data_IF_935360911589
#
_entry.id   IF_935360911589
#
_cell.length_a   1.000
_cell.length_b   1.000
_cell.length_c   1.000
_cell.angle_alpha   90.00
_cell.angle_beta   90.00
_cell.angle_gamma   90.00
#
_symmetry.space_group_name_H-M   'P 1'
#
loop_
_entity.id
_entity.type
_entity.pdbx_description
1 polymer ?
#
# COMPACT_ATOMS: atom_id res chain seq x y z
N UNK A 1 -25.02 -21.95 -2.12
CA UNK A 1 -25.46 -21.59 -1.03
C UNK A 1 -26.76 -22.54 -0.61
N UNK A 2 -27.89 -21.92 -1.06
CA UNK A 2 -29.28 -22.39 -0.44
C UNK A 2 -29.75 -23.61 -0.67
N UNK A 3 -29.66 -24.10 -1.95
CA UNK A 3 -30.29 -25.18 -1.98
C UNK A 3 -29.74 -26.53 -1.38
N UNK A 4 -28.54 -26.86 -1.26
CA UNK A 4 -28.06 -27.97 -0.85
C UNK A 4 -28.33 -28.28 1.09
N UNK A 5 -28.13 -26.88 1.72
CA UNK A 5 -29.33 -27.63 3.13
C UNK A 5 -30.45 -27.02 2.98
N UNK A 6 -31.31 -26.96 1.95
CA UNK A 6 -32.54 -27.16 2.07
C UNK A 6 -32.63 -28.81 1.54
N UNK A 7 -32.24 -29.20 0.64
CA UNK A 7 -32.11 -30.72 0.67
C UNK A 7 -31.76 -31.56 1.34
N UNK A 8 -30.43 -31.22 2.58
CA UNK A 8 -30.16 -32.08 3.61
C UNK A 8 -31.27 -32.18 4.46
N UNK A 9 -31.96 -30.78 4.77
CA UNK A 9 -32.96 -31.26 5.29
C UNK A 9 -34.28 -31.57 5.28
N UNK A 10 -34.43 -31.85 3.86
CA UNK A 10 -35.48 -32.79 3.75
C UNK A 10 -35.08 -34.13 3.36
N UNK A 11 -33.61 -34.90 3.71
CA UNK A 11 -33.14 -36.21 3.97
C UNK A 11 -33.17 -36.82 2.35
N UNK A 12 -33.04 -35.45 1.43
CA UNK A 12 -32.40 -35.78 0.11
C UNK A 12 -30.66 -35.76 -0.22
N UNK A 13 -30.07 -36.76 0.37
CA UNK A 13 -29.07 -36.30 0.32
C UNK A 13 -27.71 -36.47 -0.76
N UNK A 14 -28.41 -36.82 -1.99
CA UNK A 14 -27.89 -37.14 -2.92
C UNK A 14 -28.03 -35.98 -3.91
N UNK A 15 -29.18 -35.30 -3.77
CA UNK A 15 -29.55 -34.00 -4.66
C UNK A 15 -28.66 -33.08 -3.65
N UNK A 16 -28.33 -32.99 -2.37
CA UNK A 16 -27.75 -32.25 -1.39
C UNK A 16 -25.97 -32.61 -1.90
N UNK A 17 -25.84 -33.38 -2.44
CA UNK A 17 -24.39 -34.14 -2.46
C UNK A 17 -24.30 -33.52 -4.15
N UNK A 18 -24.67 -33.34 -5.13
CA UNK A 18 -24.86 -32.69 -6.52
C UNK A 18 -24.61 -31.02 -6.22
N UNK A 19 -25.38 -30.64 -5.54
CA UNK A 19 -25.64 -29.27 -5.32
C UNK A 19 -24.72 -28.34 -4.30
N UNK A 20 -24.28 -28.92 -3.28
CA UNK A 20 -22.88 -28.83 -2.56
C UNK A 20 -21.45 -28.82 -3.85
N UNK A 21 -21.61 -30.10 -4.45
CA UNK A 21 -20.01 -29.77 -5.55
C UNK A 21 -20.31 -28.89 -6.48
N UNK A 22 -21.26 -29.16 -6.96
CA UNK A 22 -21.31 -27.79 -8.38
C UNK A 22 -21.69 -26.13 -7.29
N UNK A 23 -21.70 -26.00 -6.34
CA UNK A 23 -21.50 -25.03 -5.91
C UNK A 23 -20.06 -24.49 -5.26
N UNK A 24 -19.25 -25.88 -4.52
CA UNK A 24 -18.02 -25.73 -4.42
C UNK A 24 -17.26 -25.17 -5.69
N UNK A 25 -17.37 -25.92 -6.87
CA UNK A 25 -16.53 -25.99 -7.95
C UNK A 25 -16.70 -24.85 -8.50
N UNK A 26 -18.13 -23.86 -8.74
CA UNK A 26 -18.25 -23.08 -9.04
C UNK A 26 -17.54 -21.68 -8.22
N UNK A 27 -16.99 -21.64 -6.68
CA UNK A 27 -16.99 -20.92 -6.13
C UNK A 27 -15.30 -21.48 -6.31
N UNK A 28 -14.79 -22.32 -6.49
CA UNK A 28 -13.22 -22.86 -6.89
C UNK A 28 -12.59 -22.27 -8.18
N UNK A 29 -13.28 -21.85 -9.42
CA UNK A 29 -13.61 -21.49 -10.49
C UNK A 29 -13.58 -19.22 -10.48
N UNK A 30 -14.61 -18.99 -9.18
CA UNK A 30 -14.42 -17.83 -9.15
C UNK A 30 -13.22 -17.19 -7.83
N UNK A 31 -12.88 -17.54 -7.36
CA UNK A 31 -12.29 -17.37 -6.36
C UNK A 31 -11.49 -18.15 -6.22
N UNK A 32 -9.66 -17.26 -5.83
CA UNK A 32 -8.72 -18.06 -5.25
C UNK A 32 -8.49 -18.93 -3.84
N UNK A 33 -7.41 -19.82 -4.06
CA UNK A 33 -8.01 -20.75 -2.86
C UNK A 33 -7.82 -20.00 -1.56
N UNK A 34 -7.14 -19.02 -1.19
CA UNK A 34 -7.23 -17.80 0.19
C UNK A 34 -8.47 -17.78 0.36
N UNK A 35 -9.15 -16.42 -0.87
CA UNK A 35 -10.74 -16.01 -0.68
C UNK A 35 -11.83 -17.49 -0.76
N UNK A 36 -11.67 -18.77 -0.83
CA UNK A 36 -12.45 -19.60 -0.96
C UNK A 36 -12.32 -20.01 1.10
N UNK A 37 -11.46 -20.03 1.70
CA UNK A 37 -11.07 -20.00 2.93
C UNK A 37 -11.97 -18.84 3.87
N UNK A 38 -12.14 -17.83 3.65
CA UNK A 38 -13.15 -16.71 4.27
C UNK A 38 -14.31 -16.08 3.52
N UNK A 39 -14.53 -16.58 2.14
CA UNK A 39 -15.82 -16.44 1.72
C UNK A 39 -16.91 -16.89 2.29
N UNK A 40 -17.96 -16.48 3.33
CA UNK A 40 -18.97 -16.92 4.17
C UNK A 40 -19.73 -18.23 3.16
N UNK A 41 -20.00 -17.85 2.13
CA UNK A 41 -20.95 -18.97 1.43
C UNK A 41 -20.27 -20.22 0.96
N UNK A 42 -18.63 -19.98 0.67
CA UNK A 42 -17.99 -20.81 0.27
C UNK A 42 -18.02 -21.91 1.75
N UNK A 43 -17.49 -21.39 2.93
CA UNK A 43 -17.65 -21.78 4.01
C UNK A 43 -18.94 -22.34 4.49
N UNK A 44 -19.80 -22.19 4.36
CA UNK A 44 -21.06 -22.51 4.49
C UNK A 44 -21.31 -23.98 3.72
N UNK A 45 -20.76 -23.91 1.99
CA UNK A 45 -20.79 -25.23 1.60
C UNK A 45 -20.08 -26.04 2.09
N UNK A 46 -18.73 -25.81 2.17
CA UNK A 46 -17.75 -26.81 3.31
C UNK A 46 -18.44 -27.41 4.39
N UNK A 47 -19.10 -26.33 5.22
CA UNK A 47 -20.02 -27.19 6.62
C UNK A 47 -20.75 -28.15 6.21
N UNK A 48 -21.68 -27.58 5.17
CA UNK A 48 -22.74 -28.85 4.49
C UNK A 48 -22.09 -29.67 4.15
N UNK A 49 -21.17 -29.93 3.53
CA UNK A 49 -20.12 -31.62 3.16
C UNK A 49 -20.35 -31.84 4.64
N UNK A 50 -19.53 -31.40 5.24
CA UNK A 50 -19.41 -31.90 6.41
C UNK A 50 -20.32 -33.23 7.48
N UNK A 51 -21.63 -32.15 7.38
CA UNK A 51 -23.08 -32.50 7.86
C UNK A 51 -23.37 -33.91 7.44
N UNK A 52 -23.50 -33.56 5.42
CA UNK A 52 -23.91 -34.65 5.01
C UNK A 52 -22.94 -35.72 4.84
N UNK A 53 -21.61 -35.86 5.36
CA UNK A 53 -20.43 -36.86 4.95
C UNK A 53 -20.99 -37.43 6.73
N UNK A 54 -21.50 -36.53 7.76
CA UNK A 54 -22.00 -37.27 8.96
C UNK A 54 -23.08 -38.35 8.86
N UNK A 55 -23.82 -37.86 8.16
CA UNK A 55 -25.46 -38.05 7.80
C UNK A 55 -25.23 -39.61 7.42
N UNK A 56 -24.27 -39.74 6.26
CA UNK A 56 -24.05 -40.92 5.78
C UNK A 56 -23.30 -42.03 5.55
N UNK A 57 -22.39 -41.17 7.26
CA UNK A 57 -21.53 -42.51 7.57
C UNK A 57 -20.41 -42.40 7.30
N UNK A 58 -19.94 -41.65 6.04
CA UNK A 58 -18.71 -40.99 5.69
C UNK A 58 -17.63 -40.53 5.83
N UNK A 59 -17.62 -40.64 7.24
CA UNK A 59 -16.56 -39.51 8.25
C UNK A 59 -15.89 -39.35 8.10
N UNK A 60 -14.98 -40.35 7.74
CA UNK A 60 -13.35 -40.29 7.13
C UNK A 60 -13.06 -39.41 5.90
N UNK A 61 -14.66 -38.92 5.14
CA UNK A 61 -14.72 -37.78 4.14
C UNK A 61 -14.48 -36.11 4.48
N UNK A 62 -14.96 -36.09 5.67
CA UNK A 62 -14.77 -34.95 6.46
C UNK A 62 -13.83 -34.62 6.88
N UNK A 63 -12.26 -35.36 7.14
CA UNK A 63 -11.01 -35.25 6.83
C UNK A 63 -10.31 -34.67 6.23
N UNK A 64 -10.69 -34.48 5.38
CA UNK A 64 -10.28 -34.39 3.40
C UNK A 64 -10.85 -33.57 3.53
N UNK A 65 -10.45 -31.81 3.79
CA UNK A 65 -10.53 -31.14 2.87
C UNK A 65 -10.33 -30.76 1.48
N UNK A 66 -10.86 -31.56 0.45
CA UNK A 66 -10.88 -31.38 -0.90
C UNK A 66 -9.82 -32.18 -1.61
N UNK A 67 -10.18 -33.52 -2.16
CA UNK A 67 -8.98 -34.53 -2.98
C UNK A 67 -7.51 -33.47 -3.55
N UNK A 68 -7.14 -34.36 -2.91
CA UNK A 68 -5.58 -33.96 -2.97
C UNK A 68 -5.60 -33.58 -4.81
N UNK A 69 -5.07 -32.82 -5.13
CA UNK A 69 -4.50 -32.07 -5.97
C UNK A 69 -2.66 -32.72 -5.26
N UNK A 70 -1.87 -33.35 -6.00
CA UNK A 70 -0.80 -32.96 -5.52
C UNK A 70 -0.03 -31.94 -4.96
N UNK A 71 0.55 -31.69 -4.23
CA UNK A 71 0.82 -30.50 -3.45
C UNK A 71 2.20 -30.23 -4.11
N UNK A 72 2.10 -29.29 -5.23
CA UNK A 72 3.05 -28.49 -5.81
C UNK A 72 3.54 -28.52 -4.53
N UNK A 73 4.87 -28.54 -4.07
CA UNK A 73 5.44 -27.42 -3.04
C UNK A 73 5.66 -26.21 -4.35
N UNK A 74 4.62 -25.73 -4.77
CA UNK A 74 5.04 -24.11 -4.71
C UNK A 74 5.56 -23.75 -3.67
N UNK A 75 6.57 -23.91 -3.29
CA UNK A 75 7.48 -22.62 -2.00
C UNK A 75 7.27 -21.57 -3.42
N UNK A 76 5.99 -21.07 -3.59
CA UNK A 76 6.22 -19.29 -3.85
C UNK A 76 6.94 -18.32 -2.70
N UNK A 77 8.01 -18.73 -2.41
CA UNK A 77 8.97 -17.97 -2.04
C UNK A 77 8.62 -16.64 -2.38
N UNK A 78 8.24 -15.71 -2.17
CA UNK A 78 7.76 -14.40 -2.01
C UNK A 78 9.32 -14.15 -2.24
N UNK A 79 9.47 -13.47 -3.87
CA UNK A 79 10.91 -13.35 -4.62
C UNK A 79 11.75 -12.19 -3.73
N UNK A 80 12.77 -12.42 -3.06
CA UNK A 80 13.12 -11.55 -2.47
C UNK A 80 14.88 -11.04 -2.91
N UNK A 81 14.86 -9.75 -2.75
CA UNK A 81 16.77 -9.44 -2.77
C UNK A 81 16.90 -8.94 -1.88
N UNK A 82 18.19 -8.37 -2.12
CA UNK A 82 18.40 -7.56 -0.53
C UNK A 82 19.27 -6.06 -1.46
N UNK A 83 18.80 -5.10 -0.80
CA UNK A 83 19.08 -3.61 -0.80
C UNK A 83 19.77 -3.05 0.82
N UNK A 84 20.85 -2.55 0.49
CA UNK A 84 21.73 -2.09 1.87
C UNK A 84 21.91 -2.78 2.79
N UNK A 85 21.79 -4.74 2.30
CA UNK A 85 22.12 -5.43 3.41
C UNK A 85 20.79 -6.24 4.03
N UNK A 86 19.26 -5.61 3.46
CA UNK A 86 18.45 -5.78 3.93
C UNK A 86 17.55 -6.78 3.01
N UNK A 87 17.21 -7.73 3.26
CA UNK A 87 16.16 -8.47 2.25
C UNK A 87 14.58 -7.99 2.32
N UNK A 88 14.20 -7.58 1.22
CA UNK A 88 12.91 -6.87 0.83
C UNK A 88 12.52 -8.01 -0.20
N UNK A 89 10.87 -7.81 -0.29
CA UNK A 89 9.99 -8.22 -1.30
C UNK A 89 10.68 -8.05 -3.17
N UNK A 90 10.78 -8.53 -3.98
CA UNK A 90 11.29 -8.75 -4.87
C UNK A 90 10.31 -9.05 -6.14
N UNK A 91 9.60 -8.57 -6.47
CA UNK A 91 7.93 -8.83 -7.43
C UNK A 91 8.49 -7.94 -8.52
N UNK A 92 7.75 -8.24 -9.68
CA UNK A 92 7.90 -7.31 -10.91
C UNK A 92 7.40 -5.97 -10.95
N UNK A 93 6.64 -6.05 -10.23
CA UNK A 93 5.89 -4.90 -10.10
C UNK A 93 6.73 -3.81 -9.20
N UNK A 94 7.09 -4.21 -8.03
CA UNK A 94 7.94 -3.26 -7.57
C UNK A 94 9.57 -3.02 -8.20
N UNK A 95 9.64 -3.63 -9.02
CA UNK A 95 10.84 -3.19 -9.90
C UNK A 95 10.68 -2.43 -11.00
N UNK A 96 8.87 -2.24 -11.49
CA UNK A 96 8.85 -1.61 -12.32
C UNK A 96 8.68 -0.19 -11.35
N UNK A 97 8.27 -0.16 -10.48
CA UNK A 97 8.25 1.05 -10.13
C UNK A 97 9.65 1.94 -9.66
N UNK A 98 10.62 0.96 -9.02
CA UNK A 98 11.65 1.49 -8.86
C UNK A 98 12.17 2.26 -10.46
N UNK A 99 12.30 1.55 -11.72
CA UNK A 99 12.43 2.09 -12.90
C UNK A 99 11.41 3.52 -12.98
N UNK A 100 10.16 3.24 -12.55
CA UNK A 100 9.52 4.14 -12.89
C UNK A 100 9.23 5.77 -12.14
N UNK A 101 9.95 5.38 -10.74
CA UNK A 101 10.78 6.84 -9.98
C UNK A 101 11.90 6.98 -10.40
N UNK A 102 12.92 5.86 -10.83
CA UNK A 102 13.85 6.84 -11.23
C UNK A 102 13.78 7.29 -12.89
N UNK A 103 12.94 7.18 -13.67
CA UNK A 103 12.25 8.04 -14.72
C UNK A 103 12.09 9.36 -14.39
N UNK A 104 10.94 9.73 -13.33
CA UNK A 104 10.53 10.71 -12.93
C UNK A 104 11.02 12.12 -11.57
N UNK A 105 11.95 11.36 -11.10
CA UNK A 105 12.82 11.75 -9.99
C UNK A 105 14.22 11.76 -9.93
N UNK A 106 14.76 13.22 -10.03
CA UNK A 106 16.11 13.34 -9.54
C UNK A 106 16.53 12.74 -8.72
N UNK A 107 18.53 12.88 -8.75
CA UNK A 107 18.94 11.43 -7.87
C UNK A 107 18.67 11.63 -6.64
N UNK A 108 18.31 12.86 -6.14
CA UNK A 108 18.03 13.55 -4.39
C UNK A 108 16.75 12.72 -3.75
N UNK A 109 15.71 12.95 -4.75
CA UNK A 109 13.85 12.25 -4.58
C UNK A 109 14.14 10.70 -5.12
N UNK A 110 14.69 10.36 -5.75
CA UNK A 110 15.02 9.05 -6.28
C UNK A 110 15.51 8.31 -4.53
N UNK A 111 16.74 9.05 -4.42
CA UNK A 111 17.43 7.73 -3.20
C UNK A 111 16.72 8.28 -1.55
N UNK A 112 15.45 9.24 -2.01
CA UNK A 112 15.11 9.49 -0.71
C UNK A 112 13.79 8.48 -0.57
N UNK A 113 13.01 8.47 -1.86
CA UNK A 113 11.88 7.21 -2.08
C UNK A 113 12.25 5.71 -1.44
N UNK A 114 13.32 5.69 -1.95
CA UNK A 114 13.61 4.62 -1.51
C UNK A 114 14.65 4.05 -0.18
N UNK A 115 15.13 5.38 0.48
CA UNK A 115 15.07 5.17 1.96
C UNK A 115 14.06 4.92 2.64
N UNK A 116 12.61 5.83 2.00
CA UNK A 116 11.85 6.19 2.91
C UNK A 116 10.65 4.84 2.80
N UNK A 117 11.19 3.38 1.87
CA UNK A 117 10.75 2.28 2.11
C UNK A 117 11.46 1.67 2.38
N UNK A 118 12.97 1.60 2.80
CA UNK A 118 13.71 0.59 3.27
C UNK A 118 13.70 0.78 5.21
N UNK A 119 13.33 1.74 5.11
CA UNK A 119 12.93 2.19 6.93
C UNK A 119 11.74 1.56 7.03
N UNK A 120 10.56 1.82 6.43
CA UNK A 120 9.24 1.17 6.48
C UNK A 120 9.41 0.21 6.72
N UNK A 121 10.32 -0.69 5.74
CA UNK A 121 9.99 -1.91 5.95
C UNK A 121 11.11 -3.05 6.79
N UNK A 122 12.16 -2.17 7.52
CA UNK A 122 12.64 -2.42 8.88
C UNK A 122 11.94 -2.24 9.79
N UNK A 123 11.46 -0.91 10.12
CA UNK A 123 10.44 -0.39 11.69
C UNK A 123 9.39 -1.27 11.20
N UNK A 124 8.54 -1.73 10.28
CA UNK A 124 7.71 -3.15 10.23
C UNK A 124 7.75 -4.64 10.55
N UNK A 125 9.29 -4.96 10.16
CA UNK A 125 9.67 -6.18 10.13
C UNK A 125 9.75 -6.46 11.91
N UNK A 126 9.97 -5.29 12.76
CA UNK A 126 10.13 -5.05 13.82
C UNK A 126 9.10 -5.14 15.38
N UNK A 127 8.03 -4.21 14.43
CA UNK A 127 6.73 -3.97 15.35
C UNK A 127 5.75 -5.45 15.01
N UNK A 128 5.49 -5.83 15.92
CA UNK A 128 5.05 -7.01 16.09
C UNK A 128 2.91 -7.01 15.27
N UNK A 129 2.43 -5.73 15.28
CA UNK A 129 1.32 -4.98 15.14
C UNK A 129 1.46 -4.40 13.43
N UNK A 130 2.91 -4.65 12.91
CA UNK A 130 2.92 -4.09 11.54
C UNK A 130 3.16 -5.36 11.08
N UNK A 131 3.82 -6.82 11.47
CA UNK A 131 4.83 -7.99 10.24
C UNK A 131 3.57 -8.64 9.61
N UNK A 132 2.15 -8.20 9.74
CA UNK A 132 1.27 -8.84 8.74
C UNK A 132 0.82 -7.68 7.72
N UNK A 133 1.31 -6.81 7.54
CA UNK A 133 1.06 -5.52 6.56
C UNK A 133 1.37 -6.24 5.10
N UNK A 134 0.83 -5.89 3.52
CA UNK A 134 1.11 -6.22 2.52
C UNK A 134 2.60 -5.67 2.26
N UNK A 135 3.11 -6.33 1.97
CA UNK A 135 4.79 -5.68 1.67
C UNK A 135 4.61 -4.97 0.31
N UNK A 136 4.24 -5.55 -0.08
CA UNK A 136 4.19 -5.05 -1.80
C UNK A 136 3.29 -3.56 -2.01
N UNK A 137 2.20 -3.81 -1.38
CA UNK A 137 1.68 -2.27 -1.63
C UNK A 137 2.13 -1.46 -1.04
N UNK A 138 2.72 -1.65 0.84
CA UNK A 138 3.99 -0.50 1.14
C UNK A 138 5.24 -0.57 0.21
N UNK A 139 5.50 -1.27 -0.12
CA UNK A 139 6.82 -0.98 -1.22
C UNK A 139 6.55 -0.13 -2.25
N UNK A 140 5.40 -0.55 -3.35
CA UNK A 140 4.66 0.55 -3.90
C UNK A 140 4.80 1.75 -3.82
N UNK A 141 3.78 2.29 -3.01
CA UNK A 141 3.53 3.04 -2.14
C UNK A 141 4.61 4.48 -1.67
N UNK A 142 5.30 3.37 -0.96
CA UNK A 142 6.71 4.36 -0.57
C UNK A 142 7.69 4.89 -1.73
N UNK A 143 7.90 3.97 -2.87
CA UNK A 143 8.63 3.98 -3.92
C UNK A 143 8.18 5.69 -4.87
N UNK A 144 6.56 5.36 -4.69
CA UNK A 144 5.75 6.34 -5.97
C UNK A 144 5.42 7.45 -5.20
N UNK A 145 5.24 7.92 -3.55
CA UNK A 145 5.01 8.79 -2.87
C UNK A 145 5.35 10.34 -3.09
N UNK A 146 6.01 10.67 -3.64
CA UNK A 146 7.31 11.74 -4.31
C UNK A 146 6.71 12.41 -5.54
N UNK A 147 6.01 11.35 -6.51
CA UNK A 147 5.49 11.41 -8.24
C UNK A 147 5.22 12.58 -8.39
N UNK A 148 4.89 13.49 -7.14
CA UNK A 148 3.87 14.40 -7.42
C UNK A 148 5.50 15.60 -7.26
N UNK A 149 6.56 15.34 -7.15
CA UNK A 149 7.98 15.87 -7.64
C UNK A 149 8.65 16.12 -9.35
N UNK A 150 7.63 14.92 -9.56
CA UNK A 150 7.93 14.77 -11.08
C UNK A 150 8.62 16.33 -11.96
N UNK A 151 10.13 15.45 -12.32
CA UNK A 151 11.04 16.68 -13.22
C UNK A 151 10.50 16.63 -14.84
N UNK A 152 9.58 15.94 -15.25
CA UNK A 152 9.06 15.77 -16.41
C UNK A 152 8.02 16.57 -16.78
N UNK A 153 7.28 17.21 -16.08
CA UNK A 153 5.90 17.58 -16.40
C UNK A 153 5.15 16.91 -16.58
N UNK A 154 5.43 15.39 -16.94
CA UNK A 154 4.32 14.78 -17.30
C UNK A 154 3.05 14.22 -15.91
N UNK A 155 3.26 14.47 -14.96
CA UNK A 155 2.65 13.85 -13.59
C UNK A 155 2.10 15.15 -12.83
N UNK A 156 2.41 16.47 -12.60
CA UNK A 156 2.52 17.37 -11.93
C UNK A 156 1.11 18.49 -12.47
N UNK A 157 0.11 18.15 -12.10
CA UNK A 157 -1.20 19.05 -12.57
C UNK A 157 -0.95 20.96 -11.76
N UNK A 158 -1.55 21.59 -12.55
CA UNK A 158 -1.43 22.78 -12.03
C UNK A 158 -2.73 23.19 -10.90
N UNK A 159 -3.36 22.44 -10.39
CA UNK A 159 -4.57 22.69 -9.98
C UNK A 159 -4.59 21.33 -8.78
N UNK A 160 -3.77 20.39 -7.85
CA UNK A 160 -3.65 19.71 -6.90
C UNK A 160 -2.55 19.77 -6.33
N UNK A 161 -2.57 19.52 -5.19
CA UNK A 161 -1.56 19.12 -4.38
C UNK A 161 -0.12 18.35 -4.85
N UNK A 162 0.78 17.94 -4.60
CA UNK A 162 1.80 17.17 -5.00
C UNK A 162 1.72 16.25 -4.49
N UNK A 163 0.80 15.63 -3.42
CA UNK A 163 0.50 14.40 -2.54
C UNK A 163 -0.89 13.86 -3.48
N UNK A 164 -1.65 14.41 -3.89
CA UNK A 164 -2.69 14.09 -4.69
C UNK A 164 -2.21 13.60 -6.48
N UNK A 165 -1.19 14.60 -6.60
CA UNK A 165 -0.69 14.26 -7.94
C UNK A 165 0.44 12.73 -8.08
N UNK A 166 1.32 12.74 -6.86
CA UNK A 166 1.83 11.56 -6.84
C UNK A 166 0.64 10.29 -6.54
N UNK A 167 -0.56 10.19 -5.97
CA UNK A 167 -1.28 9.54 -5.58
C UNK A 167 -1.83 8.93 -6.74
N UNK A 168 -2.28 9.69 -7.96
CA UNK A 168 -3.29 9.48 -8.75
C UNK A 168 -2.19 8.44 -9.81
N UNK A 169 -0.74 9.41 -10.09
CA UNK A 169 0.13 8.64 -10.76
C UNK A 169 0.38 7.35 -10.56
N UNK A 170 0.72 7.42 -9.24
CA UNK A 170 0.45 5.86 -8.46
C UNK A 170 -0.40 4.71 -8.78
N UNK A 171 -1.69 5.02 -8.52
CA UNK A 171 -2.87 4.92 -9.10
C UNK A 171 -2.81 4.10 -10.34
N UNK A 172 -2.62 5.08 -11.41
CA UNK A 172 -2.28 4.96 -12.65
C UNK A 172 -1.40 4.22 -13.20
N UNK A 173 -0.18 4.14 -12.61
CA UNK A 173 1.27 3.28 -13.06
C UNK A 173 0.92 1.72 -12.25
N UNK A 174 0.05 1.68 -10.53
CA UNK A 174 -0.64 0.11 -10.88
C UNK A 174 -0.86 -0.69 -11.59
N UNK A 175 -2.56 0.31 -12.04
CA UNK A 175 -3.59 0.29 -12.96
C UNK A 175 -2.74 -0.31 -14.11
N UNK A 176 -2.20 0.17 -14.89
CA UNK A 176 -1.30 -0.31 -16.01
C UNK A 176 -0.21 -1.33 -15.76
N UNK A 177 0.42 -1.50 -15.00
CA UNK A 177 1.83 -2.16 -14.66
C UNK A 177 1.36 -3.70 -13.90
N UNK A 178 0.27 -3.49 -12.56
CA UNK A 178 -0.20 -4.53 -12.07
C UNK A 178 -0.83 -5.18 -12.94
N UNK A 179 -0.75 -6.77 -11.86
CA UNK A 179 -1.91 -7.90 -12.66
C UNK A 179 -3.47 -7.66 -11.45
N UNK A 180 -4.54 -7.51 -12.33
CA UNK A 180 -6.16 -7.17 -11.81
C UNK A 180 -6.14 -8.03 -10.84
N UNK A 181 -5.93 -9.43 -10.83
CA UNK A 181 -6.21 -10.36 -10.02
C UNK A 181 -5.61 -9.50 -8.57
N UNK A 182 -3.87 -9.20 -8.78
CA UNK A 182 -3.38 -9.27 -7.33
C UNK A 182 -3.95 -7.62 -7.22
N UNK A 183 -4.70 -6.70 -7.46
CA UNK A 183 -4.83 -5.45 -7.51
C UNK A 183 -6.39 -5.05 -7.40
N UNK A 184 -7.08 -5.24 -6.11
CA UNK A 184 -8.32 -5.19 -6.27
C UNK A 184 -8.87 -3.57 -5.53
N UNK A 185 -9.49 -2.80 -6.06
CA UNK A 185 -10.18 -1.80 -5.95
C UNK A 185 -9.62 -1.41 -4.44
N UNK A 186 -9.39 -2.16 -3.29
CA UNK A 186 -9.28 -1.55 -1.85
C UNK A 186 -7.95 -1.57 -1.47
N UNK A 187 -6.63 -2.57 -2.00
CA UNK A 187 -5.64 -2.24 -2.56
C UNK A 187 -4.97 -1.19 -3.27
N UNK A 188 -5.84 -0.68 -4.14
CA UNK A 188 -5.31 0.41 -5.13
C UNK A 188 -5.75 1.65 -4.10
N UNK A 189 -6.98 1.65 -3.21
CA UNK A 189 -7.70 2.88 -2.40
C UNK A 189 -6.15 2.76 -1.63
N UNK A 190 -5.90 1.36 -0.64
CA UNK A 190 -4.74 2.01 0.36
C UNK A 190 -3.44 3.04 0.00
N UNK A 191 -3.07 1.73 -1.73
CA UNK A 191 -1.56 2.37 -1.66
C UNK A 191 -1.93 4.18 -2.53
N UNK A 192 -2.86 4.63 -2.73
CA UNK A 192 -3.79 5.87 -3.11
C UNK A 192 -4.04 6.76 -1.64
N UNK A 193 -3.99 6.15 -0.58
CA UNK A 193 -4.24 6.66 0.36
C UNK A 193 -3.09 6.82 1.40
N UNK A 194 -2.07 5.80 1.54
CA UNK A 194 -1.08 6.02 1.69
C UNK A 194 0.20 7.02 1.22
N UNK A 195 -0.25 7.39 -0.25
CA UNK A 195 0.62 8.75 -0.69
C UNK A 195 -0.10 10.06 -0.50
N UNK A 196 -1.89 9.92 -0.75
CA UNK A 196 -2.53 10.89 -0.60
C UNK A 196 -1.88 11.88 0.75
N UNK A 197 -1.74 11.09 1.66
CA UNK A 197 -1.86 11.13 3.50
C UNK A 197 -0.62 11.10 3.73
N UNK A 198 0.77 11.37 3.03
CA UNK A 198 1.96 10.89 3.42
C UNK A 198 2.74 12.09 4.53
N UNK A 199 2.12 13.40 3.87
CA UNK A 199 2.81 14.63 4.50
C UNK A 199 1.63 14.87 5.71
N UNK A 200 0.70 14.10 6.15
CA UNK A 200 -0.34 14.42 7.49
C UNK A 200 -0.23 13.05 8.38
N UNK A 201 0.90 13.61 8.96
CA UNK A 201 1.09 12.26 9.79
C UNK A 201 -0.45 12.01 11.23
N UNK A 202 -0.62 13.50 11.09
CA UNK A 202 -2.02 13.47 12.45
C UNK A 202 -3.30 12.89 11.47
N UNK A 203 -3.26 12.37 10.45
CA UNK A 203 -4.29 11.80 9.78
C UNK A 203 -3.75 9.87 9.75
N UNK A 204 -2.55 9.79 9.28
CA UNK A 204 -1.97 8.31 8.19
C UNK A 204 -1.54 7.69 9.77
N UNK A 205 -1.18 8.61 10.51
CA UNK A 205 -0.99 7.80 11.92
C UNK A 205 -2.61 6.92 12.20
N UNK A 206 -3.34 6.76 11.89
CA UNK A 206 -4.70 6.97 12.08
C UNK A 206 -5.54 5.96 11.23
N UNK A 207 -4.47 5.87 10.14
CA UNK A 207 -5.23 4.73 9.30
C UNK A 207 -4.99 3.47 9.18
N UNK A 208 -5.17 2.19 8.02
CA UNK A 208 -4.49 0.98 7.82
C UNK A 208 -3.36 1.12 7.69
N UNK A 209 -2.76 -0.09 8.32
CA UNK A 209 -1.47 -0.53 8.39
C UNK A 209 -0.34 -0.35 7.45
N UNK A 210 -0.37 -0.47 6.43
CA UNK A 210 0.06 0.78 5.18
C UNK A 210 0.68 1.76 5.36
N UNK A 211 -0.72 2.80 5.60
CA UNK A 211 -0.63 4.05 5.01
C UNK A 211 0.28 4.17 6.40
N UNK A 212 0.14 3.99 7.73
CA UNK A 212 0.78 4.02 8.91
C UNK A 212 2.34 3.76 8.36
N UNK A 213 3.20 2.66 8.24
CA UNK A 213 4.58 2.34 7.82
C UNK A 213 4.97 3.31 6.78
N UNK A 214 4.27 3.19 5.81
CA UNK A 214 4.81 4.22 4.50
C UNK A 214 5.12 5.53 5.35
N UNK A 215 3.78 6.50 5.98
CA UNK A 215 4.24 7.66 6.88
C UNK A 215 5.29 7.62 7.62
N UNK A 216 5.47 6.88 8.59
CA UNK A 216 6.58 6.11 9.36
C UNK A 216 7.77 5.99 8.40
N UNK A 217 8.03 5.62 7.42
CA UNK A 217 9.61 5.59 6.97
C UNK A 217 10.01 6.64 6.45
N UNK A 218 9.02 7.30 5.81
CA UNK A 218 9.16 8.64 5.13
C UNK A 218 9.42 9.69 6.22
N UNK A 219 8.45 9.86 7.58
CA UNK A 219 9.06 10.65 8.48
C UNK A 219 10.56 10.26 8.95
N UNK A 220 10.64 9.19 9.07
CA UNK A 220 11.94 8.50 9.43
C UNK A 220 12.95 9.31 8.92
N UNK A 221 12.98 9.12 7.24
CA UNK A 221 14.03 10.01 6.78
C UNK A 221 14.47 11.41 7.11
N UNK A 222 13.18 11.88 7.41
CA UNK A 222 13.49 13.22 7.91
C UNK A 222 14.07 13.54 9.20
N UNK A 223 13.42 13.21 10.15
CA UNK A 223 13.74 12.90 11.62
C UNK A 223 14.81 11.94 11.92
N UNK A 224 15.51 11.32 11.46
CA UNK A 224 16.62 10.18 11.75
C UNK A 224 16.32 9.13 12.98
N UNK A 225 16.83 8.26 12.88
CA UNK A 225 16.57 6.57 13.51
C UNK A 225 16.05 6.76 14.87
N UNK A 226 16.42 8.29 15.31
CA UNK A 226 16.68 8.00 17.18
C UNK A 226 14.63 8.37 17.07
N UNK A 227 14.40 8.81 15.69
CA UNK A 227 12.25 9.38 16.26
C UNK A 227 11.37 7.92 15.67
N UNK A 228 12.40 6.90 14.91
CA UNK A 228 11.44 5.41 15.01
C UNK A 228 10.81 4.74 15.65
N UNK A 229 9.61 4.27 15.73
CA UNK A 229 8.78 4.05 16.98
C UNK A 229 9.20 2.49 17.45
N UNK A 230 9.49 2.45 18.51
CA UNK A 230 9.87 1.67 19.37
C UNK A 230 11.29 1.96 19.59
N UNK A 231 12.08 2.57 18.68
CA UNK A 231 13.60 2.54 18.90
C UNK A 231 14.18 1.47 17.93
N UNK A 232 13.54 1.27 17.37
CA UNK A 232 14.00 -0.28 15.97
C UNK A 232 14.47 -0.03 15.64
N UNK A 233 14.98 0.97 14.82
CA UNK A 233 15.64 0.99 13.55
C UNK A 233 17.20 1.99 14.03
N UNK A 234 18.25 1.09 14.31
CA UNK A 234 19.18 1.50 14.77
C UNK A 234 20.31 2.47 14.01
N UNK A 235 21.16 3.02 14.36
CA UNK A 235 21.98 3.89 13.66
C UNK A 235 22.75 3.10 12.35
N UNK A 236 23.37 2.02 12.97
CA UNK A 236 24.19 1.27 12.34
C UNK A 236 23.52 0.81 10.90
N UNK A 237 22.02 0.25 11.05
CA UNK A 237 21.19 0.14 10.23
C UNK A 237 20.83 1.43 8.91
N UNK A 238 20.52 2.91 9.88
CA UNK A 238 20.44 3.72 8.77
C UNK A 238 21.81 4.13 8.04
N UNK A 239 22.37 4.32 9.07
CA UNK A 239 23.91 4.34 8.06
C UNK A 239 24.23 3.61 6.89
N UNK A 240 24.47 2.16 7.14
CA UNK A 240 24.19 0.99 5.96
C UNK A 240 22.84 1.97 4.65
N UNK A 241 21.89 1.82 4.77
CA UNK A 241 20.94 2.62 4.00
C UNK A 241 21.42 4.03 3.31
N UNK A 242 21.95 5.02 3.90
CA UNK A 242 22.28 6.26 3.79
C UNK A 242 23.89 6.35 2.60
N UNK A 243 24.58 5.31 2.94
CA UNK A 243 25.53 4.72 2.13
C UNK A 243 25.17 4.19 0.76
N UNK A 244 24.64 3.45 0.90
CA UNK A 244 23.97 2.79 -1.11
C UNK A 244 22.56 3.80 -1.27
N UNK A 245 22.39 5.01 -0.85
CA UNK A 245 21.29 5.49 -1.05
C UNK A 245 21.45 7.22 -0.11
N UNK A 246 22.88 7.73 -0.91
CA UNK A 246 23.65 9.06 -0.53
C UNK A 246 22.08 10.59 -0.21
N UNK A 247 22.16 11.25 0.32
CA UNK A 247 21.74 12.53 0.92
C UNK A 247 22.50 13.25 0.86
N UNK A 248 23.43 13.62 0.17
CA UNK A 248 23.53 15.12 -0.27
C UNK A 248 23.21 15.89 -0.57
N UNK A 249 23.04 17.08 -0.34
CA UNK A 249 22.14 18.71 -0.63
C UNK A 249 20.61 18.04 -0.46
N UNK A 250 20.42 16.76 -0.14
CA UNK A 250 18.69 16.39 -0.09
C UNK A 250 17.75 17.77 0.90
N UNK A 251 18.01 18.28 2.19
CA UNK A 251 17.53 19.17 2.71
C UNK A 251 17.35 20.26 1.65
N UNK A 252 18.45 20.67 1.03
CA UNK A 252 18.07 21.70 -0.06
C UNK A 252 17.33 21.37 -0.96
N UNK A 253 17.40 20.15 -1.91
CA UNK A 253 16.59 20.00 -3.25
C UNK A 253 15.09 20.06 -2.26
N UNK A 254 14.74 19.52 -1.05
CA UNK A 254 13.35 20.05 -0.98
C UNK A 254 12.95 20.81 -0.80
N UNK A 255 13.55 22.13 -0.18
CA UNK A 255 13.23 23.24 -0.07
C UNK A 255 12.99 23.80 -1.48
N UNK A 256 14.07 23.65 -2.08
CA UNK A 256 13.94 24.05 -3.76
C UNK A 256 12.70 23.58 -4.64
N UNK A 257 12.60 22.42 -3.94
CA UNK A 257 11.01 21.78 -5.11
C UNK A 257 9.90 21.95 -4.04
N UNK A 258 9.76 22.71 -2.74
CA UNK A 258 8.55 23.22 -2.10
C UNK A 258 8.35 24.47 -2.74
N UNK A 259 9.17 25.35 -2.41
CA UNK A 259 9.47 26.84 -3.29
C UNK A 259 9.09 26.81 -4.28
N UNK A 260 9.59 25.91 -5.03
CA UNK A 260 9.08 25.67 -6.70
C UNK A 260 7.66 25.32 -6.44
N UNK A 261 6.96 24.74 -5.72
CA UNK A 261 4.99 24.37 -5.48
C UNK A 261 4.50 25.73 -5.95
N UNK A 262 5.45 26.56 -4.33
CA UNK A 262 5.07 27.80 -4.14
C UNK A 262 4.97 28.83 -5.03
N UNK A 263 6.05 28.68 -6.00
CA UNK A 263 5.78 29.87 -7.25
C UNK A 263 4.84 29.42 -8.43
N UNK A 264 4.84 28.27 -8.34
CA UNK A 264 4.15 27.52 -9.92
C UNK A 264 2.49 27.34 -9.64
N UNK A 265 1.90 26.73 -8.68
CA UNK A 265 0.86 26.85 -8.15
C UNK A 265 0.20 27.10 -6.38
N UNK A 266 0.65 28.39 -6.10
CA UNK A 266 0.21 28.68 -4.66
C UNK A 266 -1.19 28.39 -4.11
N UNK A 267 -2.17 28.45 -4.75
CA UNK A 267 -3.11 27.79 -4.53
C UNK A 267 -3.28 26.66 -4.17
N UNK A 268 -2.42 25.50 -3.96
CA UNK A 268 -2.83 24.41 -3.55
C UNK A 268 -1.46 24.23 -2.21
N UNK A 269 -1.02 25.59 -1.73
CA UNK A 269 -0.11 25.42 -0.68
C UNK A 269 -0.66 26.18 0.79
N UNK A 270 -1.72 26.95 0.23
CA UNK A 270 -2.39 27.92 1.30
C UNK A 270 -2.54 27.34 2.52
N UNK A 271 -3.27 25.83 2.18
CA UNK A 271 -4.17 25.22 3.84
C UNK A 271 -2.82 23.67 4.20
N UNK A 272 -1.77 24.29 3.71
CA UNK A 272 -0.75 23.08 4.17
C UNK A 272 0.53 23.41 4.44
N UNK A 273 1.18 22.62 5.08
CA UNK A 273 2.95 23.11 5.16
C UNK A 273 3.62 23.64 4.75
N UNK A 274 3.13 23.20 2.97
CA UNK A 274 3.82 23.87 1.81
C UNK A 274 4.02 25.48 2.23
N UNK A 275 2.95 26.29 2.50
CA UNK A 275 2.91 27.20 2.96
C UNK A 275 4.34 28.15 3.85
N UNK A 276 4.50 27.11 4.67
CA UNK A 276 5.80 27.44 5.31
C UNK A 276 7.11 27.63 4.63
N UNK A 277 7.24 26.79 3.93
CA UNK A 277 8.43 26.94 2.93
C UNK A 277 8.22 28.62 1.60
N UNK A 278 7.28 28.41 1.50
CA UNK A 278 6.40 29.88 0.62
C UNK A 278 6.84 30.86 1.80
N UNK A 279 6.40 31.37 2.62
CA UNK A 279 6.40 32.15 3.58
C UNK A 279 7.85 32.49 4.19
N UNK A 280 8.40 31.26 3.88
CA UNK A 280 10.28 31.56 4.84
C UNK A 280 11.06 32.08 3.76
N UNK A 281 11.15 31.67 2.25
CA UNK A 281 11.98 31.60 1.25
C UNK A 281 11.34 31.87 -0.53
N UNK A 282 10.27 32.56 -0.47
CA UNK A 282 9.79 32.98 -1.79
C UNK A 282 9.45 34.05 -1.64
N UNK A 283 9.93 35.30 -2.47
CA UNK A 283 9.58 36.70 -2.78
C UNK A 283 8.26 36.83 -2.67
N UNK A 284 7.76 37.89 -1.87
CA UNK A 284 6.45 37.89 -2.13
C UNK A 284 5.21 37.11 -2.20
N UNK A 285 5.59 35.97 -1.32
CA UNK A 285 4.22 34.90 -1.36
C UNK A 285 3.91 34.91 0.06
N UNK A 286 2.71 35.42 0.17
CA UNK A 286 1.77 35.36 1.47
C UNK A 286 0.92 34.53 1.28
N UNK A 287 -0.12 34.46 2.82
CA UNK A 287 -1.11 33.93 2.56
C UNK A 287 -2.46 35.20 2.63
N UNK A 288 -2.52 36.59 2.99
CA UNK A 288 -3.65 37.17 2.85
C UNK A 288 -4.55 37.38 1.75
N UNK A 289 -5.95 37.09 2.52
CA UNK A 289 -6.88 36.98 1.43
C UNK A 289 -7.36 35.74 0.91
N UNK A 290 -6.48 34.53 0.84
CA UNK A 290 -6.17 33.27 0.73
C UNK A 290 -6.32 31.94 1.56
N UNK A 291 -6.68 32.93 3.09
CA UNK A 291 -6.60 31.43 3.97
C UNK A 291 -8.00 31.21 3.96
N UNK A 292 -8.63 29.96 4.79
CA UNK A 292 -9.58 29.75 4.91
C UNK A 292 -10.79 30.79 5.87
N UNK A 293 -10.33 31.70 6.80
CA UNK A 293 -10.70 32.94 7.53
C UNK A 293 -11.20 33.91 6.56
N UNK A 294 -9.98 34.12 5.80
CA UNK A 294 -10.52 35.51 5.03
C UNK A 294 -11.58 34.94 4.24
N UNK A 295 -11.61 34.13 3.66
CA UNK A 295 -12.75 33.79 2.52
C UNK A 295 -14.22 33.74 3.28
N UNK A 296 -13.80 33.30 4.70
CA UNK A 296 -15.34 33.17 5.56
C UNK A 296 -14.96 34.67 6.04
N UNK A 297 -14.61 35.57 6.68
CA UNK A 297 -14.85 36.98 6.93
C UNK A 297 -14.86 37.83 5.02
N UNK A 298 -14.81 38.03 4.52
CA UNK A 298 -15.45 38.38 3.55
C UNK A 298 -17.09 37.91 2.35
N UNK A 299 -17.37 37.22 3.16
CA UNK A 299 -18.16 36.47 3.33
C UNK A 299 -19.88 37.01 4.01
N UNK A 300 -18.97 37.70 4.72
CA UNK A 300 -19.98 38.53 6.05
C UNK A 300 -19.88 40.27 5.35
#
# INVERSE_FOLDING_TARGET
GNLGILYTMQGKLVEAEVMYTWALQGYKEALSPELLLVHLPALNTMWGFGDLFSQTGRKEMAKTPVPAIPLLTMSDHIRTRVLAGITVSDTPLITKALAYARKHLNDSAYNHVVRSWLFGHVIASQIPDFQKHDEELHAIAAILHDLGWDKTDELVSKDKRFEIDGANAARDFIAREGEMKDWDNHRLQLAWDAIALHTTGSIALHKEIEVRICCIGIITDFTGPEMSPGGVLTRGVWDAIVEQFPRPGFAKDVVDTLCGICRNKPETTYDNFVADFGLAYVEGYNLKGNRLVDILEAAE
#
